data_IF_295772874515
#
_entry.id   IF_295772874515
#
_cell.length_a   1.000
_cell.length_b   1.000
_cell.length_c   1.000
_cell.angle_alpha   90.00
_cell.angle_beta   90.00
_cell.angle_gamma   90.00
#
_symmetry.space_group_name_H-M   'P 1'
#
loop_
_entity.id
_entity.type
_entity.pdbx_description
1 polymer ?
#
# COMPACT_ATOMS: atom_id res chain seq x y z
N UNK A 1 -10.85 13.05 11.64
CA UNK A 1 -11.18 11.25 11.73
C UNK A 1 -9.66 11.21 12.51
N UNK A 2 -9.83 10.36 13.68
CA UNK A 2 -8.49 10.18 14.54
C UNK A 2 -7.93 9.04 13.89
N UNK A 3 -6.86 8.45 13.48
CA UNK A 3 -5.23 7.71 13.06
C UNK A 3 -6.29 6.26 13.33
N UNK A 4 -6.84 6.11 14.24
CA UNK A 4 -7.14 4.48 14.86
C UNK A 4 -8.50 3.99 13.73
N UNK A 5 -9.41 5.37 13.38
CA UNK A 5 -10.49 5.33 12.65
C UNK A 5 -10.70 4.27 11.08
N UNK A 6 -9.17 5.25 10.60
CA UNK A 6 -8.99 4.94 9.32
C UNK A 6 -8.46 3.62 8.66
N UNK A 7 -7.72 3.14 9.59
CA UNK A 7 -6.92 1.65 9.41
C UNK A 7 -7.77 0.55 9.50
N UNK A 8 -9.12 0.58 10.64
CA UNK A 8 -9.94 -0.09 11.03
C UNK A 8 -10.94 -0.77 9.88
N UNK A 9 -10.94 -0.02 8.73
CA UNK A 9 -11.58 -0.01 7.67
C UNK A 9 -10.89 -0.81 6.38
N UNK A 10 -10.32 -0.50 6.31
CA UNK A 10 -8.99 -1.48 5.56
C UNK A 10 -8.80 -2.95 5.94
N UNK A 11 -9.88 -3.32 5.30
CA UNK A 11 -10.35 -4.97 4.78
C UNK A 11 -9.28 -5.73 3.67
N UNK A 12 -7.68 -6.15 4.05
CA UNK A 12 -6.85 -6.55 3.54
C UNK A 12 -7.30 -7.63 2.45
N UNK A 13 -7.45 -7.79 0.89
CA UNK A 13 -7.37 -9.04 0.43
C UNK A 13 -5.93 -9.89 0.59
N UNK A 14 -5.89 -10.80 0.49
CA UNK A 14 -4.09 -11.56 0.13
C UNK A 14 -3.47 -10.86 -0.98
N UNK A 15 -3.71 -10.41 -1.88
CA UNK A 15 -2.93 -9.36 -3.01
C UNK A 15 -3.00 -7.82 -2.70
N UNK A 16 -3.73 -7.24 -1.40
CA UNK A 16 -3.45 -6.40 -0.76
C UNK A 16 -2.29 -6.08 0.30
N UNK A 17 -2.20 -7.14 0.52
CA UNK A 17 -0.82 -7.44 1.66
C UNK A 17 0.11 -7.65 1.15
N UNK A 18 0.28 -8.16 -0.43
CA UNK A 18 1.54 -8.63 -0.57
C UNK A 18 1.90 -7.30 -1.01
N UNK A 19 1.03 -6.46 -1.78
CA UNK A 19 1.88 -5.14 -2.46
C UNK A 19 1.55 -4.13 -1.03
N UNK A 20 1.60 -4.02 0.11
CA UNK A 20 1.94 -3.02 1.19
C UNK A 20 3.01 -3.86 1.86
N UNK A 21 3.56 -5.02 2.06
CA UNK A 21 4.71 -5.69 2.20
C UNK A 21 5.62 -5.50 1.27
N UNK A 22 5.55 -5.68 -0.19
CA UNK A 22 6.89 -5.24 -1.07
C UNK A 22 6.31 -3.59 -1.07
N UNK A 23 5.74 -2.64 -0.93
CA UNK A 23 6.36 -1.18 -0.70
C UNK A 23 7.22 -1.07 0.77
N UNK A 24 6.44 -1.70 1.96
CA UNK A 24 7.46 -1.86 3.04
C UNK A 24 9.07 -2.04 2.76
N UNK A 25 9.02 -2.91 2.01
CA UNK A 25 10.99 -3.80 1.45
C UNK A 25 11.26 -2.59 0.58
N UNK A 26 10.54 -2.06 -0.03
CA UNK A 26 11.26 -0.60 -0.78
C UNK A 26 11.07 0.65 -0.12
N UNK A 27 12.72 1.08 0.46
CA UNK A 27 12.71 2.04 1.02
C UNK A 27 12.82 3.42 0.11
N UNK A 28 12.72 3.10 -0.67
CA UNK A 28 12.77 4.40 -1.86
C UNK A 28 11.18 4.75 -2.56
N UNK A 29 9.98 4.11 -2.22
CA UNK A 29 8.99 3.66 -2.92
C UNK A 29 9.25 2.61 -4.40
N UNK A 30 8.02 2.60 -5.04
CA UNK A 30 7.58 2.11 -6.53
C UNK A 30 6.71 2.76 -7.37
N UNK A 31 6.98 2.31 -8.47
CA UNK A 31 6.05 2.76 -9.55
C UNK A 31 5.22 1.58 -9.71
N UNK A 32 3.75 1.95 -9.73
CA UNK A 32 2.66 1.02 -9.94
C UNK A 32 3.44 -0.09 -11.33
N UNK A 33 3.81 0.36 -11.93
CA UNK A 33 4.37 -1.14 -13.10
C UNK A 33 4.83 -1.82 -12.60
N UNK A 34 5.99 -1.11 -11.89
CA UNK A 34 7.01 -2.17 -11.01
C UNK A 34 6.16 -3.22 -10.04
N UNK A 35 5.25 -2.33 -9.26
CA UNK A 35 4.33 -3.16 -8.50
C UNK A 35 3.66 -4.73 -9.32
N UNK A 36 3.52 -4.37 -10.55
CA UNK A 36 2.64 -5.38 -11.19
C UNK A 36 3.22 -6.04 -12.14
N UNK A 37 4.45 -5.64 -11.99
CA UNK A 37 5.57 -6.61 -12.80
C UNK A 37 6.19 -7.98 -11.76
N UNK A 38 6.17 -7.13 -10.59
CA UNK A 38 6.84 -8.34 -9.88
C UNK A 38 5.78 -8.91 -8.36
N UNK A 39 4.60 -8.86 -8.80
CA UNK A 39 3.69 -9.46 -7.97
C UNK A 39 2.92 -10.20 -8.71
N UNK A 40 2.80 -9.98 -9.97
CA UNK A 40 2.15 -10.81 -11.25
C UNK A 40 0.62 -10.57 -11.32
N UNK A 41 0.26 -8.91 -10.65
CA UNK A 41 -1.09 -8.61 -10.72
C UNK A 41 -1.33 -7.39 -11.51
N UNK A 42 -2.39 -7.52 -12.01
CA UNK A 42 -3.11 -6.44 -13.32
C UNK A 42 -3.23 -4.93 -12.53
N UNK A 43 -2.39 -4.04 -13.42
CA UNK A 43 -2.66 -2.79 -13.28
C UNK A 43 -3.81 -2.19 -12.41
N UNK A 44 -5.34 -2.38 -12.66
CA UNK A 44 -6.43 -2.03 -12.54
C UNK A 44 -6.38 -2.63 -10.37
N UNK A 45 -5.79 -3.78 -10.29
CA UNK A 45 -5.81 -4.70 -9.28
C UNK A 45 -4.95 -3.75 -8.50
N UNK A 46 -3.46 -3.52 -8.88
CA UNK A 46 -2.81 -2.86 -7.72
C UNK A 46 -3.16 -1.13 -7.41
N UNK A 47 -3.76 -0.84 -9.02
CA UNK A 47 -4.22 1.00 -8.55
C UNK A 47 -5.08 0.90 -7.47
N UNK A 48 -5.95 -0.16 -7.62
CA UNK A 48 -7.64 -0.59 -6.42
C UNK A 48 -7.27 -0.58 -5.34
N UNK A 49 -5.84 -1.66 -4.92
CA UNK A 49 -5.79 -1.85 -3.67
C UNK A 49 -4.62 -0.05 -3.41
N UNK A 50 -4.29 0.83 -4.31
CA UNK A 50 -3.04 1.54 -3.59
C UNK A 50 -4.05 2.50 -2.97
N UNK A 51 -4.99 2.64 -3.74
CA UNK A 51 -5.93 3.92 -4.26
C UNK A 51 -6.81 3.79 -2.18
N UNK A 52 -7.63 2.27 -2.45
CA UNK A 52 -7.92 2.67 -1.06
C UNK A 52 -7.07 2.53 0.07
N UNK A 53 -5.84 2.11 0.28
CA UNK A 53 -4.63 1.89 0.92
C UNK A 53 -4.11 3.73 1.50
N UNK A 54 -4.69 4.61 0.43
CA UNK A 54 -4.20 5.84 0.75
C UNK A 54 -5.19 6.53 1.17
N UNK A 55 -6.25 6.29 1.13
CA UNK A 55 -7.85 6.56 1.95
C UNK A 55 -7.57 6.29 3.17
N UNK A 56 -7.33 4.90 3.73
CA UNK A 56 -6.94 4.63 4.74
C UNK A 56 -5.32 4.92 5.65
N UNK A 57 -4.72 6.36 4.48
CA UNK A 57 -3.89 6.63 5.56
C UNK A 57 -2.28 5.62 5.66
N UNK A 58 -2.62 4.31 4.53
CA UNK A 58 -1.52 3.26 4.68
C UNK A 58 -0.42 3.95 3.79
N UNK A 59 -0.42 4.68 2.65
CA UNK A 59 0.62 4.33 1.33
C UNK A 59 0.31 6.06 1.36
N UNK A 60 1.24 6.66 0.34
CA UNK A 60 1.33 7.54 0.08
C UNK A 60 1.75 7.59 -1.66
N UNK A 61 1.66 8.50 -2.43
CA UNK A 61 1.75 8.64 -3.93
C UNK A 61 3.36 10.24 -3.94
N UNK A 62 3.91 9.38 -4.17
CA UNK A 62 5.46 10.96 -4.65
C UNK A 62 5.55 10.90 -5.64
N UNK A 63 5.77 11.93 -7.05
CA UNK A 63 5.89 12.08 -8.45
C UNK A 63 7.44 11.71 -8.55
N UNK A 64 8.46 11.70 -8.06
CA UNK A 64 9.50 11.17 -8.17
C UNK A 64 9.87 9.72 -7.70
N UNK A 65 9.42 9.55 -6.58
CA UNK A 65 9.44 7.74 -5.76
C UNK A 65 8.69 7.09 -6.15
N UNK A 66 7.47 7.57 -6.44
CA UNK A 66 6.03 6.65 -6.70
C UNK A 66 5.55 6.12 -5.31
N UNK A 67 4.86 5.25 -5.24
CA UNK A 67 4.30 4.83 -4.07
C UNK A 67 5.07 4.46 -2.72
N UNK A 68 4.82 5.24 -1.43
CA UNK A 68 5.68 4.40 -0.38
C UNK A 68 4.48 4.54 0.83
N UNK A 69 5.15 3.29 1.88
CA UNK A 69 4.58 3.12 2.73
C UNK A 69 4.46 3.79 3.76
N UNK A 70 3.59 4.61 4.45
CA UNK A 70 3.42 5.48 5.64
C UNK A 70 3.59 4.58 6.99
N UNK A 71 3.77 5.25 8.01
CA UNK A 71 4.09 4.68 9.64
C UNK A 71 3.07 3.58 9.58
N UNK A 72 1.52 4.33 9.24
CA UNK A 72 0.31 3.64 9.75
C UNK A 72 -0.22 2.52 8.98
N UNK A 73 0.58 2.44 7.91
CA UNK A 73 0.42 0.84 6.89
C UNK A 73 1.89 0.31 7.44
N UNK A 74 3.31 0.27 8.05
CA UNK A 74 3.97 -0.24 8.57
C UNK A 74 3.49 -1.03 9.92
N UNK A 75 2.71 -0.25 10.80
CA UNK A 75 2.19 -0.25 12.16
C UNK A 75 1.25 -1.70 11.69
N UNK A 76 0.55 -1.45 10.92
CA UNK A 76 -0.72 -2.16 10.29
C UNK A 76 -0.40 -3.73 9.98
N UNK A 77 0.97 -3.80 9.31
CA UNK A 77 1.20 -5.19 8.87
C UNK A 77 2.33 -5.23 10.22
N UNK A 78 2.65 -4.61 10.87
CA UNK A 78 2.87 -5.37 11.97
C UNK A 78 1.97 -6.13 13.31
N UNK A 79 0.95 -5.26 13.07
CA UNK A 79 -0.05 -6.03 13.95
C UNK A 79 -1.30 -7.09 13.64
N UNK A 80 -0.54 -8.31 12.69
CA UNK A 80 -1.15 -9.39 12.42
C UNK A 80 -0.36 -11.01 13.09
#
# INVERSE_FOLDING_TARGET
MTFKQATKHFQPTSDALRVLEYLNSQAGGSGILLICDRLGLSYNTVYAILDRAADCHLVDYYARDGWKIRKPGREFLNQR
#
